data_IF_801304874489
#
_entry.id   IF_801304874489
#
_cell.length_a   1.000
_cell.length_b   1.000
_cell.length_c   1.000
_cell.angle_alpha   90.00
_cell.angle_beta   90.00
_cell.angle_gamma   90.00
#
_symmetry.space_group_name_H-M   'P 1'
#
loop_
_entity.id
_entity.type
_entity.pdbx_description
1 polymer ?
#
# COMPACT_ATOMS: atom_id res chain seq x y z
N UNK A 1 24.52 0.39 4.31
CA UNK A 1 25.83 0.90 2.98
C UNK A 1 25.15 1.98 2.86
N UNK A 2 26.29 3.23 2.36
CA UNK A 2 25.82 4.35 2.07
C UNK A 2 26.19 4.06 1.01
N UNK A 3 25.46 3.89 -0.38
CA UNK A 3 25.75 4.04 -1.23
C UNK A 3 25.92 5.26 -2.26
N UNK A 4 26.80 6.32 -2.45
CA UNK A 4 26.56 7.40 -2.74
C UNK A 4 25.71 7.39 -3.88
N UNK A 5 24.56 8.56 -3.64
CA UNK A 5 23.47 8.79 -4.38
C UNK A 5 23.98 9.47 -5.84
N UNK A 6 24.01 8.89 -6.80
CA UNK A 6 24.23 9.04 -7.85
C UNK A 6 22.81 9.35 -9.03
N UNK A 7 23.18 10.87 -9.40
CA UNK A 7 21.83 10.99 -10.40
C UNK A 7 21.83 10.94 -11.76
N UNK A 8 20.96 10.38 -12.08
CA UNK A 8 21.08 10.40 -13.99
C UNK A 8 20.23 11.01 -14.35
N UNK A 9 19.94 10.97 -16.43
CA UNK A 9 19.14 11.41 -17.09
C UNK A 9 18.17 10.53 -17.76
N UNK A 10 17.57 10.39 -17.87
CA UNK A 10 16.68 9.30 -18.90
C UNK A 10 15.99 9.82 -19.55
N UNK A 11 16.00 9.55 -21.09
CA UNK A 11 15.18 10.18 -21.93
C UNK A 11 13.50 9.62 -22.30
N UNK A 12 12.54 10.36 -21.31
CA UNK A 12 11.26 10.08 -21.46
C UNK A 12 9.81 11.11 -22.42
N UNK A 13 8.84 10.59 -23.34
CA UNK A 13 8.15 11.74 -23.62
C UNK A 13 8.31 12.74 -22.95
N UNK A 14 7.85 13.88 -23.65
CA UNK A 14 6.87 15.01 -23.01
C UNK A 14 6.25 14.69 -22.65
N UNK A 15 5.10 14.27 -22.41
CA UNK A 15 3.69 13.72 -22.43
C UNK A 15 3.85 13.07 -20.52
N UNK A 16 4.75 11.78 -21.15
CA UNK A 16 5.29 11.39 -19.61
C UNK A 16 6.13 12.35 -18.33
N UNK A 17 6.74 13.21 -19.11
CA UNK A 17 7.28 14.24 -17.99
C UNK A 17 6.40 15.15 -17.44
N UNK A 18 5.70 15.55 -18.53
CA UNK A 18 4.11 16.35 -17.96
C UNK A 18 3.05 16.01 -17.11
N UNK A 19 2.66 14.36 -16.92
CA UNK A 19 2.27 13.46 -16.42
C UNK A 19 2.86 13.59 -14.64
N UNK A 20 4.06 13.50 -15.00
CA UNK A 20 4.92 13.50 -13.66
C UNK A 20 5.15 15.02 -13.20
N UNK A 21 5.42 15.64 -13.74
CA UNK A 21 5.76 16.94 -12.99
C UNK A 21 4.11 17.53 -12.52
N UNK A 22 3.00 17.53 -13.46
CA UNK A 22 1.36 17.28 -12.97
C UNK A 22 1.58 16.50 -11.08
N UNK A 23 1.81 15.38 -11.17
CA UNK A 23 1.30 14.61 -10.09
C UNK A 23 2.70 15.72 -8.85
N UNK A 24 3.43 15.70 -8.91
CA UNK A 24 4.42 15.77 -7.94
C UNK A 24 4.60 17.51 -7.66
N UNK A 25 3.57 18.53 -8.50
CA UNK A 25 2.86 20.20 -8.21
C UNK A 25 1.99 19.59 -7.48
N UNK A 26 0.90 18.77 -7.46
CA UNK A 26 0.13 18.28 -6.45
C UNK A 26 0.47 17.86 -5.22
N UNK A 27 1.28 17.05 -4.98
CA UNK A 27 1.98 16.31 -3.95
C UNK A 27 2.86 16.87 -3.34
N UNK A 28 3.09 18.32 -4.06
CA UNK A 28 4.31 19.43 -2.93
C UNK A 28 5.67 18.49 -3.09
N UNK A 29 6.02 17.82 -3.79
CA UNK A 29 7.04 17.10 -3.91
C UNK A 29 8.18 16.89 -5.41
N UNK A 30 9.36 16.87 -4.90
CA UNK A 30 9.98 16.76 -6.35
C UNK A 30 9.50 15.38 -7.33
N UNK A 31 9.82 15.64 -8.64
CA UNK A 31 9.27 14.69 -9.50
C UNK A 31 10.56 13.63 -9.10
N UNK A 32 11.23 13.43 -9.21
CA UNK A 32 11.95 11.94 -8.31
C UNK A 32 11.29 11.51 -7.52
N UNK A 33 10.75 11.79 -6.53
CA UNK A 33 10.32 11.16 -5.38
C UNK A 33 8.92 10.70 -5.84
N UNK A 34 8.31 11.09 -6.87
CA UNK A 34 6.84 10.68 -7.36
C UNK A 34 7.96 9.29 -8.37
N UNK A 35 8.96 9.38 -8.83
CA UNK A 35 9.02 8.14 -9.77
C UNK A 35 9.76 6.83 -8.87
N UNK A 36 10.57 7.32 -8.03
CA UNK A 36 11.05 6.68 -7.29
C UNK A 36 9.90 5.65 -6.42
N UNK A 37 8.37 6.31 -5.62
CA UNK A 37 7.39 5.49 -5.16
C UNK A 37 7.05 4.84 -6.69
N UNK A 38 6.86 5.59 -7.84
CA UNK A 38 6.35 4.51 -9.03
C UNK A 38 6.67 3.39 -9.24
N UNK A 39 8.27 3.44 -9.18
CA UNK A 39 8.60 2.33 -9.41
C UNK A 39 8.88 1.16 -7.91
N UNK A 40 8.67 1.27 -7.00
CA UNK A 40 8.52 0.90 -5.54
C UNK A 40 6.89 -0.22 -5.80
N UNK A 41 6.07 0.76 -5.78
CA UNK A 41 5.09 0.03 -6.46
C UNK A 41 4.60 -0.97 -7.53
N UNK A 42 5.67 -0.20 -8.82
CA UNK A 42 5.69 -1.27 -9.80
C UNK A 42 6.30 -2.65 -9.11
N UNK A 43 7.16 -2.40 -8.46
CA UNK A 43 7.77 -3.64 -8.19
C UNK A 43 7.41 -4.53 -7.12
N UNK A 44 6.72 -3.89 -6.40
CA UNK A 44 5.55 -4.76 -4.99
C UNK A 44 4.74 -5.36 -5.99
N UNK A 45 3.67 -4.81 -6.99
CA UNK A 45 2.70 -5.23 -8.04
C UNK A 45 3.64 -6.90 -8.97
N UNK A 46 4.48 -6.29 -9.38
CA UNK A 46 4.87 -7.47 -9.94
C UNK A 46 5.85 -8.75 -8.82
N UNK A 47 6.41 -8.52 -7.81
CA UNK A 47 6.69 -9.25 -6.86
C UNK A 47 5.34 -10.08 -6.72
N UNK A 48 4.13 -9.57 -6.31
CA UNK A 48 3.05 -10.36 -5.93
C UNK A 48 1.83 -11.11 -7.11
N UNK A 49 2.48 -9.98 -8.43
CA UNK A 49 2.13 -11.22 -9.65
C UNK A 49 2.80 -12.48 -9.38
N UNK A 50 4.38 -12.44 -9.67
CA UNK A 50 5.07 -13.56 -9.80
C UNK A 50 4.31 -14.95 -8.73
N UNK A 51 4.60 -14.31 -7.35
CA UNK A 51 4.43 -14.97 -6.21
C UNK A 51 2.78 -15.70 -6.29
N UNK A 52 1.93 -14.86 -6.83
CA UNK A 52 0.33 -15.86 -7.21
C UNK A 52 0.93 -16.70 -8.24
N UNK A 53 1.43 -16.45 -9.49
CA UNK A 53 1.19 -17.74 -10.21
C UNK A 53 1.95 -18.48 -9.33
N UNK A 54 3.27 -18.32 -9.06
CA UNK A 54 3.76 -19.62 -8.77
C UNK A 54 3.09 -20.29 -7.26
N UNK A 55 2.10 -19.41 -7.08
CA UNK A 55 0.99 -20.61 -6.23
C UNK A 55 0.14 -21.53 -6.29
N UNK A 56 -0.06 -20.90 -7.25
CA UNK A 56 -1.39 -21.56 -8.72
C UNK A 56 -0.70 -22.31 -9.51
N UNK A 57 0.58 -22.17 -9.95
CA UNK A 57 1.27 -23.37 -10.14
C UNK A 57 1.40 -24.57 -9.21
N UNK A 58 2.03 -24.39 -8.07
CA UNK A 58 2.13 -25.28 -6.71
C UNK A 58 0.63 -26.01 -6.52
N UNK A 59 -0.38 -25.47 -6.65
CA UNK A 59 -1.74 -25.86 -6.11
C UNK A 59 -2.40 -26.94 -7.29
N UNK A 60 -1.43 -26.95 -8.75
CA UNK A 60 -2.11 -27.28 -9.73
C UNK A 60 -1.18 -28.92 -10.33
N UNK A 61 -0.04 -28.83 -10.08
CA UNK A 61 0.98 -29.49 -9.83
C UNK A 61 1.27 -30.46 -8.80
N UNK A 62 0.96 -30.27 -7.95
CA UNK A 62 1.14 -30.68 -6.07
C UNK A 62 -0.17 -30.47 -5.58
N UNK A 63 -1.42 -30.96 -5.48
CA UNK A 63 -2.43 -30.66 -4.66
C UNK A 63 -2.43 -31.41 -3.51
N UNK A 64 -1.40 -32.48 -3.50
CA UNK A 64 -1.53 -32.88 -1.84
C UNK A 64 -0.42 -31.94 -0.97
N UNK A 65 0.45 -31.91 -1.42
CA UNK A 65 1.38 -30.94 -0.74
C UNK A 65 0.65 -29.89 -0.71
N UNK A 66 -0.27 -29.40 -1.51
CA UNK A 66 -0.53 -27.90 -0.98
C UNK A 66 -2.00 -27.93 0.00
N UNK A 67 -2.56 -29.26 0.03
CA UNK A 67 -3.78 -29.48 0.74
C UNK A 67 -2.70 -29.42 2.47
N UNK A 68 -1.73 -30.02 2.35
CA UNK A 68 -0.74 -30.17 3.99
C UNK A 68 -0.76 -29.05 4.07
N UNK A 69 -0.23 -28.10 3.77
CA UNK A 69 0.22 -26.87 4.11
C UNK A 69 -0.64 -25.93 4.19
N UNK A 70 -1.85 -26.30 3.37
CA UNK A 70 -3.67 -25.37 3.59
C UNK A 70 -3.39 -25.74 5.83
N UNK A 71 -3.48 -26.87 5.75
CA UNK A 71 -4.04 -27.66 6.96
C UNK A 71 -3.00 -27.09 8.15
N UNK A 72 -2.03 -27.47 8.17
CA UNK A 72 -0.92 -26.89 8.57
C UNK A 72 -1.73 -24.86 9.33
N UNK A 73 -1.57 -24.19 7.94
CA UNK A 73 -1.55 -22.82 8.14
C UNK A 73 -2.87 -22.61 9.01
N UNK A 74 -4.15 -23.64 8.47
CA UNK A 74 -5.42 -23.43 9.57
C UNK A 74 -5.73 -23.59 10.86
N UNK A 75 -4.51 -24.63 11.41
CA UNK A 75 -3.95 -24.90 12.29
C UNK A 75 -3.50 -23.69 13.20
N UNK A 76 -2.68 -23.28 12.86
CA UNK A 76 -2.12 -21.76 13.16
C UNK A 76 -2.90 -20.71 13.27
N UNK A 77 -3.87 -20.59 12.52
CA UNK A 77 -4.60 -19.47 12.28
C UNK A 77 -5.46 -19.46 13.32
N UNK A 78 -6.10 -20.31 14.53
CA UNK A 78 -6.57 -19.76 15.00
C UNK A 78 -5.43 -18.97 16.39
N UNK A 79 -4.65 -18.98 16.29
CA UNK A 79 -3.53 -18.31 17.44
C UNK A 79 -3.41 -17.03 16.93
N UNK A 80 -3.65 -16.82 15.58
CA UNK A 80 -3.78 -15.31 15.32
C UNK A 80 -4.20 -14.16 15.62
N UNK A 81 -5.56 -14.19 16.57
CA UNK A 81 -5.99 -13.49 17.53
C UNK A 81 -5.48 -13.62 18.47
N UNK A 82 -4.56 -14.21 19.31
CA UNK A 82 -4.13 -14.09 20.60
C UNK A 82 -3.36 -12.36 20.82
N UNK A 83 -4.16 -11.96 21.68
CA UNK A 83 -3.18 -10.80 22.10
C UNK A 83 -3.69 -9.50 20.96
N UNK A 84 -4.96 -9.83 20.39
CA UNK A 84 -5.51 -8.54 20.16
C UNK A 84 -7.03 -8.60 20.37
N UNK A 85 -6.85 -8.65 21.43
CA UNK A 85 -8.35 -8.11 22.07
C UNK A 85 -8.24 -6.62 22.46
N UNK A 86 -9.69 -6.27 22.71
CA UNK A 86 -10.80 -5.16 22.42
C UNK A 86 -9.85 -4.10 23.93
N UNK A 87 -9.96 -5.36 24.74
CA UNK A 87 -9.45 -4.53 26.67
C UNK A 87 -8.08 -3.83 26.44
N UNK A 88 -7.04 -4.04 25.47
CA UNK A 88 -5.61 -3.64 25.34
C UNK A 88 -5.55 -2.49 24.40
N UNK A 89 -6.65 -1.78 23.74
CA UNK A 89 -6.52 -0.95 22.36
C UNK A 89 -7.28 0.33 23.91
N UNK A 90 -5.86 1.29 24.19
CA UNK A 90 -6.32 2.23 24.91
C UNK A 90 -7.31 3.17 24.45
N UNK A 91 -8.39 3.75 24.41
CA UNK A 91 -9.35 4.30 24.52
C UNK A 91 -8.84 5.68 24.12
N UNK A 92 -8.37 5.52 22.93
CA UNK A 92 -8.23 7.48 22.24
C UNK A 92 -9.64 7.68 21.91
N UNK A 93 -10.44 8.41 22.54
CA UNK A 93 -10.93 8.80 21.99
C UNK A 93 -10.66 9.93 20.90
N UNK A 94 -11.07 9.51 19.74
CA UNK A 94 -10.86 10.71 18.42
C UNK A 94 -11.37 11.54 19.03
N UNK A 95 -10.90 13.00 19.54
CA UNK A 95 -11.08 14.08 19.53
C UNK A 95 -11.81 13.99 18.73
N UNK A 96 -13.57 14.74 18.34
CA UNK A 96 -14.35 15.05 17.91
C UNK A 96 -13.33 15.94 16.84
N UNK A 97 -13.56 16.24 15.74
CA UNK A 97 -12.72 17.19 14.89
C UNK A 97 -13.30 18.17 14.81
N UNK A 98 -12.76 19.33 15.32
CA UNK A 98 -13.89 20.93 15.68
C UNK A 98 -13.88 21.51 14.52
N UNK A 99 -13.44 20.89 13.22
CA UNK A 99 -13.10 21.98 12.28
C UNK A 99 -14.81 20.85 10.96
N UNK A 100 -15.73 20.95 11.75
CA UNK A 100 -16.56 21.19 10.75
C UNK A 100 -17.83 22.10 11.40
N UNK A 101 -17.72 23.44 11.30
CA UNK A 101 -18.46 24.22 11.31
C UNK A 101 -19.35 24.02 10.05
N UNK A 102 -20.49 24.06 10.61
CA UNK A 102 -22.00 23.80 9.66
C UNK A 102 -22.10 25.40 8.97
N UNK A 103 -21.24 25.54 7.55
CA UNK A 103 -21.53 27.14 7.54
C UNK A 103 -23.34 26.89 7.01
N UNK A 104 -24.00 28.25 7.69
CA UNK A 104 -25.33 28.11 6.53
C UNK A 104 -26.63 27.72 6.61
N UNK A 105 -27.35 27.72 7.47
CA UNK A 105 -28.93 27.74 7.34
C UNK A 105 -29.63 28.87 7.71
N UNK A 106 -29.69 29.97 6.84
CA UNK A 106 -31.25 30.58 7.02
C UNK A 106 -31.87 31.00 7.90
N UNK A 107 -31.95 31.65 7.97
CA UNK A 107 -33.11 32.29 9.10
C UNK A 107 -33.74 33.84 8.42
N UNK A 108 -34.73 33.53 7.09
CA UNK A 108 -35.44 34.84 7.21
C UNK A 108 -36.72 34.62 7.84
N UNK A 109 -37.14 35.43 8.61
CA UNK A 109 -38.42 35.81 9.12
C UNK A 109 -37.79 37.34 10.04
#
# INVERSE_FOLDING_TARGET
MNGEQKHTTIRVTTLTRDKIAHIAEQEGRPMTAVIDDAVADYETKMFWQTLREQIERTQREDPESWAEYVAETELFDNAAADGLGTDDIPSYTIAENPHESPAGRDLAD
#
